data_IF_710767312567
#
_entry.id   IF_710767312567
#
_cell.length_a   1.000
_cell.length_b   1.000
_cell.length_c   1.000
_cell.angle_alpha   90.00
_cell.angle_beta   90.00
_cell.angle_gamma   90.00
#
_symmetry.space_group_name_H-M   'P 1'
#
loop_
_entity.id
_entity.type
_entity.pdbx_description
1 polymer ?
#
# COMPACT_ATOMS: atom_id res chain seq x y z
N UNK A 1 9.21 46.79 -16.53
CA UNK A 1 9.31 45.29 -17.00
C UNK A 1 8.63 44.75 -15.76
N UNK A 2 7.08 44.24 -16.64
CA UNK A 2 6.18 43.89 -14.88
C UNK A 2 6.48 42.21 -14.79
N UNK A 3 7.04 42.20 -14.24
CA UNK A 3 6.80 40.54 -13.86
C UNK A 3 5.49 39.88 -13.18
N UNK A 4 4.78 39.63 -13.75
CA UNK A 4 3.41 39.24 -13.70
C UNK A 4 3.86 37.20 -13.38
N UNK A 5 3.99 37.01 -12.01
CA UNK A 5 4.10 35.67 -11.86
C UNK A 5 2.93 34.85 -12.14
N UNK A 6 2.76 33.95 -13.36
CA UNK A 6 2.06 33.34 -13.71
C UNK A 6 1.85 31.86 -12.72
N UNK A 7 0.69 31.90 -11.71
CA UNK A 7 0.66 31.08 -10.96
C UNK A 7 0.07 30.07 -11.15
N UNK A 8 0.72 29.40 -11.83
CA UNK A 8 0.25 28.01 -12.04
C UNK A 8 -0.52 26.98 -11.47
N UNK A 9 -2.12 26.87 -11.95
CA UNK A 9 -2.59 25.85 -10.99
C UNK A 9 -1.98 24.55 -10.93
N UNK A 10 -1.48 24.22 -9.54
CA UNK A 10 -0.83 23.18 -9.56
C UNK A 10 -1.56 22.07 -10.07
N UNK A 11 -1.72 21.34 -10.92
CA UNK A 11 -2.76 20.50 -11.49
C UNK A 11 -1.97 19.62 -10.57
N UNK A 12 -3.47 19.42 -10.00
CA UNK A 12 -3.37 17.71 -8.74
C UNK A 12 -3.51 16.94 -9.64
N UNK A 13 -2.48 15.86 -10.03
CA UNK A 13 -2.57 15.25 -10.74
C UNK A 13 -3.18 13.59 -10.25
N UNK A 14 -4.82 13.76 -11.08
CA UNK A 14 -5.45 12.73 -10.70
C UNK A 14 -4.71 11.21 -10.88
N UNK A 15 -3.79 11.41 -12.11
CA UNK A 15 -2.51 9.97 -11.82
C UNK A 15 -2.04 9.68 -10.80
N UNK A 16 -1.92 10.96 -9.95
CA UNK A 16 -0.67 11.00 -8.31
C UNK A 16 -1.90 10.05 -7.66
N UNK A 17 -3.04 10.91 -7.65
CA UNK A 17 -4.05 10.25 -6.49
C UNK A 17 -4.80 8.23 -6.79
N UNK A 18 -4.79 8.12 -8.58
CA UNK A 18 -4.63 6.50 -8.59
C UNK A 18 -3.41 5.83 -8.12
N UNK A 19 -2.24 6.68 -8.44
CA UNK A 19 -1.60 5.54 -7.94
C UNK A 19 -1.68 5.08 -6.12
N UNK A 20 -1.63 6.34 -5.69
CA UNK A 20 -1.58 6.16 -4.55
C UNK A 20 -2.85 5.06 -3.41
N UNK A 21 -4.09 5.18 -4.08
CA UNK A 21 -5.34 4.26 -4.03
C UNK A 21 -4.73 2.85 -4.43
N UNK A 22 -4.11 2.60 -5.86
CA UNK A 22 -3.70 1.03 -6.06
C UNK A 22 -2.36 1.20 -5.55
N UNK A 23 -1.48 1.66 -4.59
CA UNK A 23 -0.44 1.18 -3.84
C UNK A 23 -0.98 1.00 -2.38
N UNK A 24 -2.01 1.53 -2.20
CA UNK A 24 -2.62 1.06 -0.90
C UNK A 24 -3.48 -0.32 -0.72
N UNK A 25 -4.04 -0.45 -1.53
CA UNK A 25 -4.92 -2.05 -2.07
C UNK A 25 -3.50 -2.58 -2.46
N UNK A 26 -3.25 -2.33 -2.86
CA UNK A 26 -1.60 -3.59 -2.73
C UNK A 26 -0.89 -4.05 -1.69
N UNK A 27 -1.27 -2.96 -0.54
CA UNK A 27 -0.33 -3.18 0.85
C UNK A 27 -0.92 -3.55 1.18
N UNK A 28 -2.57 -3.27 1.46
CA UNK A 28 -3.03 -3.92 2.48
C UNK A 28 -3.57 -5.41 1.44
N UNK A 29 -3.54 -5.57 0.58
CA UNK A 29 -3.24 -7.63 0.02
C UNK A 29 -2.29 -7.88 0.80
N UNK A 30 -1.22 -7.72 0.46
CA UNK A 30 -0.06 -7.86 1.40
C UNK A 30 -0.18 -8.30 2.03
N UNK A 31 -0.52 -7.29 3.49
CA UNK A 31 -0.56 -7.33 4.73
C UNK A 31 -1.49 -8.42 5.34
N UNK A 32 -3.08 -8.96 4.61
CA UNK A 32 -3.68 -9.55 4.73
C UNK A 32 -2.99 -10.66 4.41
N UNK A 33 -2.42 -11.18 3.19
CA UNK A 33 -1.61 -12.50 3.01
C UNK A 33 -0.28 -12.80 4.14
N UNK A 34 0.58 -12.14 4.32
CA UNK A 34 1.19 -12.17 4.91
C UNK A 34 0.96 -12.36 6.95
N UNK A 35 -0.84 -11.90 6.69
CA UNK A 35 -1.26 -12.51 7.85
C UNK A 35 -1.54 -13.87 7.98
N UNK A 36 -2.23 -14.70 6.55
CA UNK A 36 -2.68 -15.72 6.79
C UNK A 36 -1.19 -16.46 6.77
N UNK A 37 -0.44 -16.27 5.97
CA UNK A 37 0.89 -16.78 5.88
C UNK A 37 1.49 -17.45 7.14
N UNK A 38 1.60 -16.54 7.86
CA UNK A 38 1.90 -16.65 9.57
C UNK A 38 0.87 -17.29 10.11
N UNK A 39 -0.33 -16.97 9.98
CA UNK A 39 -1.13 -18.05 10.68
C UNK A 39 -1.13 -19.54 10.53
N UNK A 40 -0.72 -20.08 8.78
CA UNK A 40 -0.40 -21.65 8.50
C UNK A 40 1.12 -21.92 9.38
N UNK A 41 1.86 -20.93 9.57
CA UNK A 41 3.05 -21.33 9.93
C UNK A 41 3.43 -21.14 11.12
N UNK A 42 2.31 -20.81 12.02
CA UNK A 42 2.10 -21.33 13.52
C UNK A 42 1.03 -22.26 13.71
N UNK A 43 0.23 -22.67 12.82
CA UNK A 43 -0.84 -24.14 13.00
C UNK A 43 0.45 -24.72 12.51
N UNK A 44 1.22 -24.99 11.87
CA UNK A 44 2.44 -26.21 11.59
C UNK A 44 2.98 -26.16 13.06
N UNK A 45 3.63 -25.05 13.06
CA UNK A 45 4.36 -25.15 14.39
C UNK A 45 3.67 -25.79 15.28
N UNK A 46 2.88 -25.14 16.09
CA UNK A 46 2.16 -26.09 17.10
C UNK A 46 1.90 -27.60 17.16
N UNK A 47 1.59 -28.07 15.48
CA UNK A 47 1.66 -29.72 15.39
C UNK A 47 2.56 -30.42 15.46
N UNK A 48 4.24 -29.64 15.28
CA UNK A 48 4.93 -30.21 15.50
C UNK A 48 5.52 -30.49 16.53
N UNK A 49 5.11 -29.60 17.39
CA UNK A 49 5.38 -28.83 18.75
C UNK A 49 4.39 -30.13 19.63
N UNK A 50 3.12 -30.48 19.35
CA UNK A 50 2.12 -31.56 19.82
C UNK A 50 2.82 -33.07 19.66
N UNK A 51 3.09 -33.54 18.44
CA UNK A 51 3.36 -34.68 18.27
C UNK A 51 4.94 -35.25 18.48
#
# INVERSE_FOLDING_TARGET
>A
MTTTSLHEPVEHDTAGIGAVVAAGVILIGFAIGAAFALAQLVDLASWVTQG
#
